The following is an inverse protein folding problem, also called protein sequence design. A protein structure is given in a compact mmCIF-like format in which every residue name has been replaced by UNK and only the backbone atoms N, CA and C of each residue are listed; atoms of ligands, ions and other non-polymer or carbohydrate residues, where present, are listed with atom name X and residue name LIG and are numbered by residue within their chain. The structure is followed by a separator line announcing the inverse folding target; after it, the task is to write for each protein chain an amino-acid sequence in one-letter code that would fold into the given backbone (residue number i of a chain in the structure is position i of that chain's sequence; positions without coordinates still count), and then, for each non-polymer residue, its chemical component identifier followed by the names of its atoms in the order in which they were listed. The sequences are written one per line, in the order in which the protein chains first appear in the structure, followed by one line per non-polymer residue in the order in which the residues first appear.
data_IF_233152517937
#
_entry.id   IF_233152517937
#
_cell.length_a   1.000
_cell.length_b   1.000
_cell.length_c   1.000
_cell.angle_alpha   90.00
_cell.angle_beta   90.00
_cell.angle_gamma   90.00
#
_symmetry.space_group_name_H-M   'P 1'
#
loop_
_entity.id
_entity.type
_entity.pdbx_description
1 polymer ?
#
# COMPACT_ATOMS: atom_id res chain seq x y z
N UNK A 1 -35.23 42.93 -29.76
CA UNK A 1 -34.49 42.17 -30.15
C UNK A 1 -33.71 42.07 -31.19
N UNK A 2 -32.48 42.05 -29.77
CA UNK A 2 -30.85 42.08 -30.59
C UNK A 2 -30.34 40.37 -31.20
N UNK A 3 -30.53 40.41 -32.49
CA UNK A 3 -30.05 39.21 -33.16
C UNK A 3 -28.21 39.26 -32.89
N UNK A 4 -27.76 38.35 -32.33
CA UNK A 4 -26.50 38.22 -31.77
C UNK A 4 -26.07 37.80 -33.56
N UNK A 5 -24.86 38.57 -33.56
CA UNK A 5 -24.09 38.32 -35.26
C UNK A 5 -23.17 36.80 -35.07
N UNK A 6 -23.21 35.85 -35.15
CA UNK A 6 -22.55 34.87 -34.74
C UNK A 6 -21.49 35.51 -35.77
N UNK A 7 -20.35 35.42 -35.83
CA UNK A 7 -19.32 35.85 -36.60
C UNK A 7 -18.40 34.82 -36.71
N UNK A 8 -18.31 34.67 -38.24
CA UNK A 8 -17.88 33.22 -39.26
C UNK A 8 -16.33 33.07 -39.21
N UNK A 9 -15.80 32.30 -38.10
CA UNK A 9 -14.38 32.45 -37.80
C UNK A 9 -13.74 32.15 -39.00
N UNK A 10 -12.59 32.91 -39.79
CA UNK A 10 -11.97 32.34 -40.46
C UNK A 10 -11.10 30.72 -41.01
N UNK A 11 -10.89 30.23 -41.84
CA UNK A 11 -11.15 28.94 -42.18
C UNK A 11 -9.66 28.37 -41.24
N UNK A 12 -8.82 29.54 -41.14
CA UNK A 12 -7.43 28.93 -40.38
C UNK A 12 -8.18 29.31 -38.85
N UNK A 13 -8.60 30.00 -38.78
CA UNK A 13 -8.93 29.86 -37.03
C UNK A 13 -9.69 29.32 -36.42
N UNK A 14 -10.19 28.11 -37.45
CA UNK A 14 -11.19 27.04 -37.50
C UNK A 14 -10.17 26.22 -37.02
N UNK A 15 -9.31 25.94 -37.77
CA UNK A 15 -8.03 24.89 -38.17
C UNK A 15 -7.50 24.78 -36.93
N UNK A 16 -6.97 26.10 -36.52
CA UNK A 16 -5.85 26.30 -35.44
C UNK A 16 -7.20 25.84 -33.86
N UNK A 17 -7.91 26.42 -33.69
CA UNK A 17 -8.75 25.42 -32.63
C UNK A 17 -9.08 24.23 -32.01
N UNK A 18 -9.28 23.58 -33.59
CA UNK A 18 -9.27 22.07 -33.71
C UNK A 18 -7.99 21.50 -33.31
N UNK A 19 -6.93 21.95 -33.71
CA UNK A 19 -5.38 21.32 -33.43
C UNK A 19 -5.01 21.66 -32.28
N UNK A 20 -5.03 23.01 -31.73
CA UNK A 20 -4.96 23.12 -30.00
C UNK A 20 -6.10 21.89 -29.06
N UNK A 21 -7.56 21.69 -29.66
CA UNK A 21 -8.14 21.00 -29.16
C UNK A 21 -8.20 19.65 -29.15
N UNK A 22 -7.46 18.82 -30.25
CA UNK A 22 -6.31 17.06 -30.27
C UNK A 22 -5.60 17.22 -29.45
N UNK A 23 -4.81 18.41 -29.19
CA UNK A 23 -3.22 18.42 -28.76
C UNK A 23 -4.04 18.51 -27.09
N UNK A 24 -5.06 19.42 -26.45
CA UNK A 24 -5.30 19.53 -25.04
C UNK A 24 -5.55 17.84 -24.98
N UNK A 25 -6.33 17.48 -25.52
CA UNK A 25 -7.07 16.21 -25.09
C UNK A 25 -6.04 15.06 -25.11
N UNK A 26 -5.22 15.07 -26.10
CA UNK A 26 -3.91 14.05 -25.74
C UNK A 26 -3.35 14.32 -24.55
N UNK A 27 -2.76 15.50 -24.14
CA UNK A 27 -2.03 16.32 -23.06
C UNK A 27 -3.19 15.72 -22.06
N UNK A 28 -4.06 15.91 -21.68
CA UNK A 28 -5.19 15.40 -20.35
C UNK A 28 -5.59 13.88 -20.58
N UNK A 29 -5.67 13.33 -21.48
CA UNK A 29 -5.24 11.48 -21.16
C UNK A 29 -4.29 11.28 -20.85
N UNK A 30 -2.79 11.38 -21.50
CA UNK A 30 -1.09 11.56 -21.30
C UNK A 30 -1.40 11.59 -19.75
N UNK A 31 -1.91 13.03 -18.87
CA UNK A 31 -1.66 13.44 -17.74
C UNK A 31 -2.31 12.32 -16.78
N UNK A 32 -3.69 11.69 -17.16
CA UNK A 32 -4.79 10.84 -16.04
C UNK A 32 -4.12 10.05 -16.39
N UNK A 33 -3.37 8.91 -17.39
CA UNK A 33 -2.61 7.83 -17.59
C UNK A 33 -1.58 7.53 -16.72
N UNK A 34 -0.74 8.79 -16.82
CA UNK A 34 0.64 9.12 -15.49
C UNK A 34 -0.11 9.18 -14.39
N UNK A 35 -0.57 9.88 -14.00
CA UNK A 35 -1.37 9.28 -12.82
C UNK A 35 -1.72 8.38 -12.11
N UNK A 36 -2.27 7.33 -12.73
CA UNK A 36 -3.21 6.07 -12.85
C UNK A 36 -1.38 5.14 -12.75
N UNK A 37 -0.97 5.19 -13.62
CA UNK A 37 0.34 4.57 -13.32
C UNK A 37 1.30 4.88 -12.34
N UNK A 38 1.61 6.09 -12.26
CA UNK A 38 2.15 6.26 -10.62
C UNK A 38 2.17 5.56 -9.67
N UNK A 39 0.48 5.96 -9.47
CA UNK A 39 -0.29 5.28 -8.46
C UNK A 39 0.28 3.81 -7.83
N UNK A 40 -0.43 2.97 -8.94
CA UNK A 40 0.39 1.85 -9.12
C UNK A 40 1.63 1.59 -8.91
N UNK A 41 2.34 2.03 -9.66
CA UNK A 41 4.36 1.55 -8.81
C UNK A 41 4.52 1.88 -7.91
N UNK A 42 4.11 3.51 -7.21
CA UNK A 42 4.20 3.26 -5.73
C UNK A 42 3.69 2.36 -5.03
N UNK A 43 2.53 2.17 -5.46
CA UNK A 43 1.68 0.60 -4.32
C UNK A 43 2.75 -0.47 -4.48
N UNK A 44 2.94 -0.71 -5.69
CA UNK A 44 4.40 -1.95 -5.86
C UNK A 44 5.23 -2.01 -5.28
N UNK A 45 5.74 -0.66 -5.55
CA UNK A 45 7.51 -0.47 -4.55
C UNK A 45 7.04 -0.92 -2.93
N UNK A 46 6.14 0.11 -2.80
CA UNK A 46 6.02 -0.10 -1.09
C UNK A 46 5.34 -1.64 -0.74
N UNK A 47 4.71 -2.34 -1.50
CA UNK A 47 4.33 -3.98 -1.44
C UNK A 47 5.63 -4.76 -1.58
N UNK A 48 6.68 -4.42 -2.36
CA UNK A 48 8.09 -4.69 -2.57
C UNK A 48 8.81 -4.57 -0.99
N UNK A 49 8.91 -3.97 -1.09
CA UNK A 49 9.80 -3.19 0.59
C UNK A 49 9.38 -4.21 2.10
N UNK A 50 7.79 -3.66 1.58
CA UNK A 50 7.16 -4.47 2.87
C UNK A 50 7.16 -5.91 2.83
N UNK A 51 7.51 -6.83 1.80
CA UNK A 51 7.24 -8.38 1.49
C UNK A 51 8.89 -8.32 2.01
N UNK A 52 10.37 -7.51 2.00
CA UNK A 52 11.48 -8.27 1.59
C UNK A 52 11.40 -7.99 3.15
N UNK A 53 11.18 -7.10 3.89
CA UNK A 53 11.21 -6.97 5.19
C UNK A 53 10.25 -7.60 6.60
N UNK A 54 9.12 -8.31 5.38
CA UNK A 54 8.52 -9.51 6.16
C UNK A 54 9.33 -10.79 5.58
N UNK A 55 9.88 -10.71 5.01
CA UNK A 55 10.75 -12.68 4.69
C UNK A 55 11.86 -12.62 5.45
N UNK A 56 12.80 -10.71 5.85
CA UNK A 56 13.60 -10.72 6.81
C UNK A 56 13.25 -11.36 7.87
N UNK A 57 12.22 -10.86 8.63
CA UNK A 57 11.92 -11.35 9.52
C UNK A 57 11.15 -12.60 9.68
N UNK A 58 11.32 -13.18 9.49
CA UNK A 58 10.13 -14.73 8.66
C UNK A 58 11.56 -15.70 8.73
N UNK A 59 12.78 -14.99 8.33
CA UNK A 59 14.44 -16.25 8.42
C UNK A 59 14.56 -16.18 9.61
N UNK A 60 14.47 -15.10 10.75
CA UNK A 60 15.04 -14.82 11.99
C UNK A 60 14.10 -15.41 13.02
N UNK A 61 12.68 -15.83 13.10
CA UNK A 61 11.55 -16.05 13.47
C UNK A 61 11.45 -17.39 13.27
N UNK A 62 11.57 -17.93 12.15
CA UNK A 62 11.43 -19.42 11.91
C UNK A 62 13.09 -20.31 12.23
N UNK A 63 14.04 -19.58 12.49
CA UNK A 63 15.28 -19.67 13.08
C UNK A 63 15.23 -20.30 14.66
N UNK A 64 14.36 -19.39 15.45
CA UNK A 64 14.14 -19.37 16.85
C UNK A 64 13.20 -20.43 17.46
N UNK A 65 13.57 -21.19 17.92
CA UNK A 65 12.65 -22.37 18.77
C UNK A 65 11.50 -22.04 19.62
N UNK A 66 11.40 -21.26 19.84
CA UNK A 66 10.48 -20.43 20.79
C UNK A 66 9.97 -18.90 20.75
N UNK A 67 8.27 -19.45 21.02
CA UNK A 67 7.13 -17.59 20.78
C UNK A 67 7.83 -16.96 21.70
N UNK A 68 8.27 -17.11 22.69
CA UNK A 68 8.47 -15.53 23.98
C UNK A 68 9.70 -14.40 23.06
N UNK A 69 10.61 -15.08 22.32
CA UNK A 69 11.32 -14.43 21.04
C UNK A 69 10.72 -13.07 20.43
N UNK A 70 9.58 -13.35 20.00
CA UNK A 70 9.04 -12.55 18.85
C UNK A 70 9.31 -11.32 19.11
N UNK A 71 8.91 -11.37 20.61
CA UNK A 71 9.33 -9.18 20.73
C UNK A 71 10.88 -8.76 20.57
N UNK A 72 11.14 -9.86 21.21
CA UNK A 72 13.02 -9.46 21.23
C UNK A 72 13.65 -9.31 20.11
N UNK A 73 13.44 -10.12 18.99
CA UNK A 73 13.74 -9.98 17.83
C UNK A 73 13.02 -8.68 16.85
N UNK A 74 11.98 -8.53 17.16
CA UNK A 74 11.32 -7.53 16.44
C UNK A 74 11.68 -6.08 17.17
N UNK A 75 11.80 -5.72 18.27
CA UNK A 75 12.12 -5.01 18.62
C UNK A 75 14.01 -4.78 18.65
N UNK A 76 14.35 -4.93 18.44
CA UNK A 76 15.74 -5.51 18.49
C UNK A 76 16.06 -4.45 16.83
N UNK A 77 15.17 -4.95 16.15
CA UNK A 77 15.71 -4.68 14.51
C UNK A 77 14.88 -3.38 14.07
N UNK A 78 15.96 -2.34 13.39
CA UNK A 78 15.71 -0.92 12.68
C UNK A 78 14.43 -1.06 11.83
N UNK A 79 12.98 -1.08 12.26
CA UNK A 79 11.68 -0.63 10.80
C UNK A 79 12.36 0.32 10.30
N UNK A 80 11.90 -0.17 8.46
CA UNK A 80 11.95 0.39 7.63
C UNK A 80 10.79 1.80 8.00
N UNK A 81 9.81 2.12 8.91
CA UNK A 81 9.36 3.18 9.01
C UNK A 81 8.84 3.20 10.39
N UNK A 82 8.36 4.45 11.04
CA UNK A 82 8.42 4.81 12.38
C UNK A 82 6.94 4.36 12.97
N UNK A 83 6.40 4.26 11.82
CA UNK A 83 4.76 4.07 12.23
C UNK A 83 4.16 2.63 12.03
N UNK A 84 5.50 1.54 11.43
CA UNK A 84 4.90 0.47 11.02
C UNK A 84 4.48 -0.90 12.35
N UNK A 85 2.92 -0.95 11.99
CA UNK A 85 2.89 -2.01 13.02
C UNK A 85 2.82 -3.72 12.06
N UNK A 86 3.47 -4.40 13.22
CA UNK A 86 4.07 -5.56 13.22
C UNK A 86 3.08 -6.59 13.43
N UNK A 87 2.62 -7.61 13.00
CA UNK A 87 1.79 -8.63 13.68
C UNK A 87 2.07 -10.29 13.37
N UNK A 88 2.35 -11.11 14.19
CA UNK A 88 2.48 -12.56 14.06
C UNK A 88 1.22 -13.54 14.09
N UNK A 89 1.24 -14.05 13.14
CA UNK A 89 -0.32 -14.54 13.09
C UNK A 89 0.20 -16.01 12.95
N UNK A 90 -0.69 -16.62 13.19
CA UNK A 90 -0.66 -18.48 12.95
C UNK A 90 -1.09 -18.68 11.62
N UNK A 91 -1.17 -19.92 11.42
CA UNK A 91 -1.66 -20.57 9.86
C UNK A 91 -2.87 -20.59 10.13
N UNK A 92 -2.95 -20.71 11.09
CA UNK A 92 -5.31 -20.86 11.70
C UNK A 92 -5.39 -19.30 11.98
N UNK A 93 -4.88 -18.37 11.57
CA UNK A 93 -5.33 -16.69 12.12
C UNK A 93 -5.08 -16.12 13.38
N UNK A 94 -4.76 -16.88 13.63
CA UNK A 94 -4.79 -16.24 15.70
C UNK A 94 -3.29 -15.45 15.69
N UNK A 95 -3.76 -14.40 15.87
CA UNK A 95 -2.58 -13.08 16.49
C UNK A 95 -2.17 -13.83 17.65
N UNK A 96 -0.49 -13.38 17.61
CA UNK A 96 0.43 -14.22 18.70
C UNK A 96 1.18 -13.28 18.98
N UNK A 97 1.64 -12.25 18.32
CA UNK A 97 2.20 -10.84 18.65
C UNK A 97 1.77 -9.75 17.56
N UNK A 98 1.33 -8.81 18.13
CA UNK A 98 1.30 -6.98 18.11
C UNK A 98 2.02 -6.45 18.80
N UNK A 99 2.88 -5.28 17.70
CA UNK A 99 3.53 -4.08 18.90
C UNK A 99 2.51 -3.22 18.56
N UNK A 100 1.60 -2.94 18.63
CA UNK A 100 0.77 -1.88 18.46
C UNK A 100 -0.52 -1.88 19.60
N UNK A 101 -0.68 -3.37 19.68
CA UNK A 101 -1.87 -3.66 20.73
C UNK A 101 -1.77 -5.03 21.42
N UNK A 102 -2.52 -5.27 22.57
CA UNK A 102 -2.30 -6.29 22.74
C UNK A 102 -2.81 -7.56 22.34
N UNK A 103 -2.29 -8.28 21.74
CA UNK A 103 -2.79 -9.91 20.95
C UNK A 103 -4.33 -10.23 22.11
N UNK A 104 -4.23 -10.26 22.79
CA UNK A 104 -5.20 -10.75 23.77
C UNK A 104 -6.54 -10.06 23.32
N UNK A 105 -6.76 -8.91 22.76
CA UNK A 105 -7.92 -8.22 22.32
C UNK A 105 -8.08 -8.26 20.58
N UNK A 106 -7.46 -9.19 20.37
CA UNK A 106 -7.47 -9.17 18.35
C UNK A 106 -7.84 -10.68 17.95
N UNK A 107 -9.29 -10.25 17.12
CA UNK A 107 -10.01 -11.34 16.68
C UNK A 107 -9.42 -12.04 15.28
N UNK A 108 -9.13 -13.34 15.21
CA UNK A 108 -8.99 -14.18 14.38
C UNK A 108 -8.86 -13.51 13.11
N UNK A 109 -7.57 -13.27 12.21
CA UNK A 109 -7.67 -12.94 11.27
C UNK A 109 -7.38 -13.52 9.89
N UNK A 110 -7.77 -14.80 9.74
CA UNK A 110 -7.74 -15.60 8.63
C UNK A 110 -8.54 -14.64 7.63
N UNK A 111 -9.91 -14.48 7.74
CA UNK A 111 -10.70 -13.97 6.91
C UNK A 111 -9.92 -12.65 6.59
N UNK A 112 -9.07 -11.83 7.12
CA UNK A 112 -8.91 -10.96 6.05
C UNK A 112 -7.98 -10.70 5.04
N UNK A 113 -8.27 -9.70 3.76
CA UNK A 113 -7.95 -10.64 2.20
C UNK A 113 -6.38 -10.53 2.01
N UNK A 114 -5.91 -9.82 2.88
CA UNK A 114 -4.30 -9.84 2.81
C UNK A 114 -3.89 -11.15 3.50
N UNK A 115 -4.00 -11.44 4.73
CA UNK A 115 -3.82 -13.02 5.05
C UNK A 115 -4.27 -14.19 4.18
N UNK A 116 -5.67 -14.10 4.02
CA UNK A 116 -6.16 -15.04 3.03
C UNK A 116 -5.75 -15.21 1.77
N UNK A 117 -5.01 -14.67 0.98
CA UNK A 117 -4.28 -14.13 -0.13
C UNK A 117 -3.22 -14.78 0.20
N UNK A 118 -2.27 -14.67 1.47
CA UNK A 118 -0.95 -14.30 1.60
C UNK A 118 -0.85 -15.98 1.84
N UNK A 119 -1.83 -16.89 2.28
CA UNK A 119 -1.91 -18.56 2.97
C UNK A 119 -2.33 -19.13 1.21
N UNK A 120 -2.40 -18.58 0.61
CA UNK A 120 -2.86 -19.32 -1.05
C UNK A 120 -1.24 -19.05 -1.83
N UNK A 121 -0.71 -17.90 -2.06
CA UNK A 121 -0.26 -17.30 -2.78
C UNK A 121 1.32 -16.95 -2.66
N UNK A 122 1.71 -17.05 -0.76
CA UNK A 122 2.89 -17.43 0.06
C UNK A 122 3.05 -15.76 0.57
N UNK A 123 2.50 -14.27 -0.25
CA UNK A 123 2.35 -13.57 -0.35
C UNK A 123 1.22 -12.66 -0.53
N UNK A 124 1.02 -11.61 -0.02
CA UNK A 124 -0.66 -10.21 -0.53
C UNK A 124 -0.36 -9.20 -0.19
N UNK A 125 -1.04 -8.03 -0.74
CA UNK A 125 -1.15 -6.67 -0.50
C UNK A 125 -2.39 -6.42 -0.39
N UNK A 126 -2.49 -5.64 0.59
CA UNK A 126 -4.28 -4.59 0.55
C UNK A 126 -4.33 -3.05 0.91
N UNK A 127 -4.77 -2.36 0.23
CA UNK A 127 -4.56 -1.13 -0.02
C UNK A 127 -6.07 -0.78 1.13
N UNK A 128 -5.52 0.54 1.98
CA UNK A 128 -6.63 1.70 1.70
C UNK A 128 -8.19 0.61 2.99
N UNK A 129 -7.68 -0.01 3.80
CA UNK A 129 -8.54 -0.94 4.05
C UNK A 129 -8.38 -0.10 5.82
N UNK A 130 -9.47 0.01 6.56
CA UNK A 130 -9.65 0.78 7.43
C UNK A 130 -9.43 -0.85 8.56
N UNK A 131 -8.76 0.44 9.87
CA UNK A 131 -8.13 -0.96 11.06
C UNK A 131 -9.65 -0.77 11.93
N UNK A 132 -10.02 -1.95 12.27
CA UNK A 132 -11.29 -1.85 12.84
C UNK A 132 -10.59 -1.43 14.78
N UNK A 133 -9.43 -1.30 15.01
CA UNK A 133 -8.76 -1.04 16.14
C UNK A 133 -8.38 0.82 16.20
N UNK A 134 -8.48 1.72 15.19
CA UNK A 134 -7.86 2.86 15.27
C UNK A 134 -8.83 3.75 14.03
N UNK A 135 -9.40 3.02 13.77
CA UNK A 135 -10.21 3.50 12.44
C UNK A 135 -9.65 4.25 11.26
N UNK A 136 -8.34 4.28 11.19
CA UNK A 136 -7.69 4.67 10.00
C UNK A 136 -7.30 3.78 9.01
N UNK A 137 -7.07 4.44 7.53
CA UNK A 137 -6.69 3.34 6.39
C UNK A 137 -5.55 2.86 6.75
N UNK A 138 -5.14 1.32 6.25
CA UNK A 138 -4.24 1.39 6.31
C UNK A 138 -3.56 0.49 5.06
N UNK A 139 -2.09 0.36 4.47
CA UNK A 139 -1.79 -0.11 3.31
C UNK A 139 -0.96 -1.61 4.46
N UNK A 140 -1.32 -2.58 4.06
CA UNK A 140 -1.39 -4.26 4.77
C UNK A 140 -0.85 -5.10 3.72
N UNK A 141 0.02 -5.52 4.30
CA UNK A 141 1.24 -6.31 3.66
C UNK A 141 1.07 -7.81 4.59
N UNK A 142 1.02 -8.99 4.12
CA UNK A 142 1.47 -10.56 4.72
C UNK A 142 2.04 -10.93 3.74
N UNK A 143 3.29 -11.86 4.21
CA UNK A 143 3.79 -12.92 3.96
C UNK A 143 3.92 -13.98 4.97
N UNK A 144 3.85 -15.06 4.26
CA UNK A 144 3.51 -16.58 5.00
C UNK A 144 5.13 -17.04 4.83
N UNK A 145 5.49 -17.68 6.05
CA UNK A 145 6.02 -18.41 6.27
C UNK A 145 6.09 -20.33 6.48
N UNK A 146 6.76 -20.75 6.74
CA UNK A 146 6.46 -22.33 7.28
C UNK A 146 5.57 -22.26 8.00
N UNK A 147 5.59 -21.75 9.23
CA UNK A 147 4.81 -22.03 10.29
C UNK A 147 3.70 -20.91 10.55
N UNK A 148 4.24 -19.50 10.14
CA UNK A 148 3.85 -18.56 10.88
C UNK A 148 3.37 -17.26 9.54
N UNK A 149 2.76 -16.29 9.81
CA UNK A 149 2.51 -15.29 8.68
C UNK A 149 3.21 -13.96 9.51
N UNK A 150 4.33 -13.23 8.60
CA UNK A 150 3.90 -11.58 8.85
C UNK A 150 3.19 -10.98 8.33
N UNK A 151 2.61 -10.30 9.15
CA UNK A 151 1.27 -8.93 8.42
C UNK A 151 2.33 -7.58 9.01
N UNK A 152 2.89 -6.65 8.26
CA UNK A 152 3.08 -5.50 8.37
C UNK A 152 1.81 -4.55 7.93
N UNK A 153 1.49 -3.47 8.30
CA UNK A 153 0.65 -2.42 7.90
C UNK A 153 1.34 -0.77 8.43
N UNK A 154 0.97 -0.10 7.37
CA UNK A 154 1.50 1.17 6.99
C UNK A 154 0.40 2.17 7.28
N UNK A 155 0.01 3.63 7.95
CA UNK A 155 -0.59 4.27 7.63
C UNK A 155 -1.10 4.80 6.27
N UNK A 156 -1.94 4.78 5.88
CA UNK A 156 -1.53 5.11 3.97
C UNK A 156 -1.27 6.05 3.92
N UNK A 157 -1.92 7.48 4.85
CA UNK A 157 -1.44 8.75 4.45
C UNK A 157 0.19 8.91 5.01
N UNK A 158 1.03 8.47 5.81
CA UNK A 158 2.22 8.08 5.94
C UNK A 158 3.25 7.75 4.95
N UNK A 159 2.71 6.88 4.26
CA UNK A 159 3.30 5.77 3.41
C UNK A 159 3.60 6.01 1.98
N UNK A 160 2.22 6.84 1.67
CA UNK A 160 2.70 8.00 0.31
C UNK A 160 3.44 9.58 0.39
N UNK A 161 3.89 10.18 1.76
CA UNK A 161 4.38 11.24 2.06
C UNK A 161 6.07 10.75 2.04
N UNK A 162 6.30 10.12 2.61
CA UNK A 162 7.39 9.59 3.02
C UNK A 162 7.91 8.65 1.77
N UNK A 163 7.27 8.52 0.51
CA UNK A 163 7.74 7.75 -0.57
C UNK A 163 8.11 9.10 -1.76
N UNK A 164 7.46 9.93 -1.64
CA UNK A 164 7.69 10.98 -2.20
C UNK A 164 8.71 12.17 -1.83
N UNK A 165 8.58 12.40 -0.52
CA UNK A 165 10.16 12.78 0.00
C UNK A 165 11.89 12.18 0.01
N UNK A 166 11.78 10.50 -0.09
CA UNK A 166 12.98 9.91 -1.04
C UNK A 166 13.59 10.35 -2.31
N UNK A 167 12.67 11.08 -2.97
CA UNK A 167 12.99 11.36 -4.59
C UNK A 167 13.76 12.43 -4.77
N UNK A 168 13.70 13.38 -3.65
CA UNK A 168 14.51 14.93 -3.63
C UNK A 168 16.07 14.88 -2.85
N UNK A 169 16.14 13.96 -2.49
CA UNK A 169 17.34 13.86 -1.78
C UNK A 169 18.31 12.99 -3.04
#
# INVERSE_FOLDING_TARGET
MAMASATKLSYHKRLLIQLLTYTWAIVLCFVGFQYIREKEYKSDFLSAQLQQYNLYLLTQIEDGEECEEYEQYILSHEKPFDDLRISVITLSGDVVYDNTISFDSLDNHCNRPEVAKALKNGYAYHIGRQSASDGREYFYSATRGKNVIIRTAIPYSTSLSELLEADWT
#
